data_IF_000306871743
#
_entry.id   IF_000306871743
#
_cell.length_a   1.000
_cell.length_b   1.000
_cell.length_c   1.000
_cell.angle_alpha   90.00
_cell.angle_beta   90.00
_cell.angle_gamma   90.00
#
_symmetry.space_group_name_H-M   'P 1'
#
loop_
_entity.id
_entity.type
_entity.pdbx_description
1 polymer ?
#
# COMPACT_ATOMS: atom_id res chain seq x y z
N UNK A 1 9.37 16.92 3.43
CA UNK A 1 8.20 16.80 4.05
C UNK A 1 8.46 15.99 5.37
N UNK A 2 8.55 16.18 6.19
CA UNK A 2 8.75 15.51 7.47
C UNK A 2 7.61 14.68 7.39
N UNK A 3 7.45 12.98 7.73
CA UNK A 3 6.66 11.93 8.13
C UNK A 3 7.40 10.84 9.06
N UNK A 4 6.74 10.59 9.99
CA UNK A 4 7.62 8.92 10.14
C UNK A 4 7.29 7.98 10.10
N UNK A 5 8.39 7.39 10.29
CA UNK A 5 8.62 5.83 9.47
C UNK A 5 8.93 4.85 10.26
N UNK A 6 7.98 4.02 10.95
CA UNK A 6 8.41 3.23 11.58
C UNK A 6 9.80 2.21 11.15
N UNK A 7 10.78 1.37 11.76
CA UNK A 7 11.27 0.14 10.74
C UNK A 7 11.03 -0.93 12.18
N UNK A 8 11.02 -1.39 11.39
CA UNK A 8 10.98 -3.23 12.36
C UNK A 8 12.10 -4.17 11.72
N UNK A 9 13.04 -4.41 12.23
CA UNK A 9 14.07 -4.64 12.09
C UNK A 9 14.95 -5.44 13.34
N UNK A 10 15.65 -6.53 13.41
CA UNK A 10 16.23 -7.54 14.24
C UNK A 10 17.49 -7.15 14.01
N UNK A 11 18.02 -7.20 12.89
CA UNK A 11 19.46 -7.13 12.36
C UNK A 11 20.27 -5.39 12.63
N UNK A 12 20.56 -5.29 13.71
CA UNK A 12 21.49 -3.55 14.01
C UNK A 12 21.97 -2.91 13.20
N UNK A 13 22.44 -3.73 12.11
CA UNK A 13 23.00 -3.25 10.74
C UNK A 13 22.17 -2.72 9.81
N UNK A 14 21.77 -3.40 9.75
CA UNK A 14 20.32 -2.91 8.86
C UNK A 14 19.54 -1.91 9.26
N UNK A 15 18.99 -1.91 10.57
CA UNK A 15 18.43 -1.07 11.13
C UNK A 15 18.97 0.45 11.26
N UNK A 16 20.29 0.44 11.42
CA UNK A 16 21.26 1.60 11.15
C UNK A 16 21.27 2.10 9.75
N UNK A 17 21.49 1.21 8.78
CA UNK A 17 21.52 1.63 7.31
C UNK A 17 20.16 2.21 6.98
N UNK A 18 19.03 1.78 7.55
CA UNK A 18 17.47 2.29 7.07
C UNK A 18 17.19 3.23 7.76
N UNK A 19 17.76 3.55 9.10
CA UNK A 19 17.85 4.75 9.52
C UNK A 19 18.47 6.09 9.32
N UNK A 20 19.52 5.46 8.93
CA UNK A 20 20.52 6.70 8.11
C UNK A 20 19.73 7.28 6.81
N UNK A 21 19.88 6.37 6.28
CA UNK A 21 18.83 7.09 5.07
C UNK A 21 17.83 7.69 5.01
N UNK A 22 16.76 7.40 6.18
CA UNK A 22 15.57 7.27 6.40
C UNK A 22 15.83 9.25 6.86
N UNK A 23 16.37 9.39 7.97
CA UNK A 23 16.91 10.76 8.46
C UNK A 23 17.75 11.43 7.32
N UNK A 24 18.69 11.16 6.78
CA UNK A 24 18.95 12.21 5.75
C UNK A 24 18.03 12.70 4.55
N UNK A 25 17.09 11.86 4.06
CA UNK A 25 15.65 12.35 3.80
C UNK A 25 14.98 13.43 4.50
N UNK A 26 15.06 13.15 5.71
CA UNK A 26 14.36 14.35 6.60
C UNK A 26 13.24 13.51 7.04
N UNK A 27 13.02 12.24 7.15
CA UNK A 27 12.35 11.60 7.84
C UNK A 27 12.27 11.36 9.32
N UNK A 28 11.35 11.53 10.45
CA UNK A 28 11.85 11.03 12.08
C UNK A 28 11.25 9.13 12.01
N UNK A 29 12.22 8.79 12.70
CA UNK A 29 12.51 6.92 12.93
C UNK A 29 12.03 6.89 14.15
N UNK A 30 11.14 5.55 13.86
CA UNK A 30 10.66 4.77 15.00
C UNK A 30 11.31 3.68 14.48
N UNK A 31 12.66 3.46 15.57
CA UNK A 31 13.03 2.06 15.80
C UNK A 31 12.53 0.60 16.49
N UNK A 32 12.03 -0.30 16.14
CA UNK A 32 11.97 -1.13 16.79
C UNK A 32 12.51 -2.75 16.38
N UNK A 33 12.58 -3.47 17.49
CA UNK A 33 13.76 -4.58 17.05
C UNK A 33 13.06 -5.99 16.98
N UNK A 34 11.68 -5.74 17.32
CA UNK A 34 10.29 -7.05 17.28
C UNK A 34 9.02 -6.26 17.44
N UNK A 35 8.24 -7.57 16.60
CA UNK A 35 6.88 -7.22 16.33
C UNK A 35 6.03 -6.55 17.27
N UNK A 36 6.59 -7.35 18.59
CA UNK A 36 5.06 -6.96 20.03
C UNK A 36 6.14 -5.19 20.26
N UNK A 37 6.90 -5.37 20.26
CA UNK A 37 7.38 -3.51 20.40
C UNK A 37 6.77 -2.68 19.24
N UNK A 38 6.32 -3.23 18.05
CA UNK A 38 5.73 -2.69 17.32
C UNK A 38 4.59 -2.13 17.09
N UNK A 39 3.80 -3.30 17.68
CA UNK A 39 2.62 -3.65 18.18
C UNK A 39 1.97 -2.50 19.37
N UNK A 40 2.82 -2.01 19.97
CA UNK A 40 3.23 -1.36 21.15
C UNK A 40 2.90 0.47 20.53
N UNK A 41 3.73 0.42 20.31
CA UNK A 41 4.43 1.90 19.57
C UNK A 41 3.95 2.82 18.57
N UNK A 42 2.95 1.53 18.10
CA UNK A 42 2.57 2.15 16.66
C UNK A 42 1.14 2.90 16.77
N UNK A 43 0.94 2.82 18.03
CA UNK A 43 -0.58 3.70 18.54
C UNK A 43 -0.07 5.24 19.12
N UNK A 44 1.36 4.89 19.82
CA UNK A 44 1.90 6.20 20.42
C UNK A 44 2.22 7.13 19.45
N UNK A 45 3.51 6.19 18.66
CA UNK A 45 3.82 7.70 17.32
C UNK A 45 2.88 7.11 16.28
N UNK A 46 1.79 7.02 16.08
CA UNK A 46 1.00 7.04 14.92
C UNK A 46 2.21 7.30 13.02
N UNK A 47 2.80 6.53 13.09
CA UNK A 47 3.59 6.18 11.94
C UNK A 47 2.83 6.38 10.67
N UNK A 48 3.80 6.97 9.60
CA UNK A 48 3.46 7.35 8.55
C UNK A 48 3.21 6.10 7.59
N UNK A 49 4.34 5.74 7.48
CA UNK A 49 4.86 4.71 7.15
C UNK A 49 5.34 3.17 8.04
N UNK A 50 5.32 1.65 7.90
CA UNK A 50 5.80 0.95 8.46
C UNK A 50 6.56 0.15 7.52
N UNK A 51 7.79 0.11 7.31
CA UNK A 51 9.03 -1.11 7.24
C UNK A 51 9.11 -2.31 8.06
N UNK A 52 9.57 -3.45 7.19
CA UNK A 52 8.80 -4.43 8.85
C UNK A 52 9.57 -5.65 7.59
N UNK A 53 10.66 -6.23 8.69
CA UNK A 53 11.38 -7.32 7.77
C UNK A 53 10.40 -8.82 8.21
N UNK A 54 10.22 -9.90 7.48
CA UNK A 54 9.20 -11.15 7.96
C UNK A 54 10.13 -11.87 9.14
N UNK A 55 11.49 -11.60 9.21
CA UNK A 55 12.01 -12.64 10.41
C UNK A 55 12.12 -11.69 11.11
N UNK A 56 11.47 -11.62 12.40
CA UNK A 56 11.93 -11.16 13.50
C UNK A 56 11.31 -12.12 14.67
N UNK A 57 12.12 -11.74 15.46
CA UNK A 57 12.25 -12.54 16.80
C UNK A 57 10.92 -12.68 17.54
N UNK A 58 10.45 -13.63 17.97
CA UNK A 58 8.65 -13.37 19.03
C UNK A 58 7.47 -13.69 17.57
N UNK A 59 6.85 -12.11 17.77
CA UNK A 59 5.91 -11.78 16.57
C UNK A 59 6.53 -12.17 15.18
N UNK A 60 6.39 -13.11 14.12
CA UNK A 60 7.01 -13.04 12.46
C UNK A 60 6.69 -11.87 12.25
N UNK A 61 7.03 -11.05 11.18
CA UNK A 61 6.81 -9.74 10.34
C UNK A 61 5.47 -10.33 9.86
N UNK A 62 4.95 -11.33 9.61
CA UNK A 62 4.19 -11.87 8.34
C UNK A 62 2.49 -11.71 9.63
N UNK A 63 2.65 -11.73 10.76
CA UNK A 63 1.71 -11.56 12.21
C UNK A 63 1.69 -10.44 12.41
N UNK A 64 2.96 -9.91 12.42
CA UNK A 64 2.78 -8.20 12.33
C UNK A 64 1.70 -7.60 11.76
N UNK A 65 1.99 -7.55 10.12
CA UNK A 65 1.09 -7.21 8.98
C UNK A 65 0.09 -7.52 9.03
N UNK A 66 -0.46 -8.62 9.52
CA UNK A 66 -2.08 -9.15 10.06
C UNK A 66 -2.58 -8.11 11.05
N UNK A 67 -1.88 -8.21 12.01
CA UNK A 67 -1.95 -7.63 13.42
C UNK A 67 -2.30 -5.87 13.13
N UNK A 68 -1.11 -5.63 12.42
CA UNK A 68 -1.72 -3.78 12.05
C UNK A 68 -2.62 -3.65 10.96
N UNK A 69 -2.34 -4.60 10.20
CA UNK A 69 -3.84 -4.09 9.27
C UNK A 69 -5.26 -4.47 9.45
N UNK A 70 -5.37 -5.08 10.64
CA UNK A 70 -6.64 -5.33 11.44
C UNK A 70 -7.18 -3.89 12.12
N UNK A 71 -6.24 -3.42 12.25
CA UNK A 71 -7.17 -1.80 12.84
C UNK A 71 -5.99 -0.96 12.47
N UNK A 72 -5.77 -0.69 11.05
CA UNK A 72 -5.24 0.42 10.24
C UNK A 72 -4.67 0.33 9.16
N UNK A 73 -5.07 1.36 8.46
CA UNK A 73 -4.80 1.59 7.05
C UNK A 73 -3.27 1.89 6.69
N UNK A 74 -2.57 2.20 7.65
CA UNK A 74 -1.36 2.98 7.51
C UNK A 74 0.09 2.00 6.34
N UNK A 75 0.74 2.45 5.15
CA UNK A 75 0.88 2.09 4.40
C UNK A 75 1.96 0.78 5.57
N UNK A 76 2.08 -0.54 4.52
CA UNK A 76 3.26 -1.73 5.21
C UNK A 76 4.09 -1.89 3.89
N UNK A 77 5.53 -1.50 4.16
CA UNK A 77 6.24 -1.88 3.02
C UNK A 77 7.24 -3.34 3.71
N UNK A 78 6.86 -4.28 2.97
CA UNK A 78 8.16 -5.52 3.89
C UNK A 78 9.42 -5.25 3.29
N UNK A 79 10.28 -5.25 3.91
CA UNK A 79 11.65 -5.30 3.71
C UNK A 79 12.27 -6.22 4.13
N UNK A 80 12.95 -8.00 2.97
CA UNK A 80 13.03 -9.01 3.50
C UNK A 80 14.10 -9.13 3.00
N UNK A 81 14.93 -10.41 3.32
CA UNK A 81 15.88 -11.16 1.82
C UNK A 81 15.15 -12.72 1.50
N UNK A 82 14.21 -12.68 1.84
CA UNK A 82 13.25 -13.41 1.56
C UNK A 82 12.65 -13.56 0.04
N UNK A 83 13.48 -14.53 -0.95
CA UNK A 83 13.13 -14.29 -2.43
C UNK A 83 12.19 -15.24 -3.04
N UNK A 84 11.34 -15.81 -1.72
CA UNK A 84 10.38 -16.98 -2.44
C UNK A 84 9.06 -16.74 -2.58
N UNK A 85 8.93 -16.55 -3.70
CA UNK A 85 7.43 -16.34 -4.38
C UNK A 85 6.49 -16.57 -3.61
N UNK A 86 6.42 -17.48 -3.01
CA UNK A 86 5.25 -17.74 -1.67
C UNK A 86 5.32 -16.71 -0.65
N UNK A 87 6.48 -16.49 -0.46
CA UNK A 87 6.53 -15.48 0.97
C UNK A 87 6.59 -14.27 0.55
N UNK A 88 6.32 -13.67 -0.42
CA UNK A 88 6.03 -12.74 -0.97
C UNK A 88 4.94 -12.48 -1.63
N UNK A 89 4.43 -13.54 -1.95
CA UNK A 89 2.45 -13.67 -2.19
C UNK A 89 1.82 -13.97 -0.69
N UNK A 90 2.64 -14.49 -0.07
CA UNK A 90 1.53 -14.47 2.07
C UNK A 90 1.80 -13.05 2.35
N UNK A 91 2.89 -12.77 2.50
CA UNK A 91 3.06 -11.05 2.74
C UNK A 91 2.08 -9.84 2.16
N UNK A 92 1.90 -9.45 0.87
CA UNK A 92 0.88 -9.31 0.55
C UNK A 92 -0.33 -9.71 0.54
N UNK A 93 -1.08 -10.98 0.48
CA UNK A 93 -1.91 -11.74 0.96
C UNK A 93 -2.16 -11.31 2.70
N UNK A 94 -0.93 -10.92 3.21
CA UNK A 94 -1.57 -10.52 5.15
C UNK A 94 -1.94 -8.79 4.93
N UNK A 95 -1.36 -8.44 3.97
CA UNK A 95 -2.13 -7.11 3.77
C UNK A 95 -0.56 -5.81 3.52
N UNK A 96 0.61 -6.21 3.49
CA UNK A 96 1.26 -5.51 2.88
C UNK A 96 0.74 -4.69 1.64
N UNK A 97 1.44 -3.47 1.61
CA UNK A 97 1.19 -2.72 0.45
C UNK A 97 2.19 -2.96 -0.77
N UNK A 98 3.56 -3.20 -0.76
CA UNK A 98 4.78 -3.24 -1.39
C UNK A 98 5.77 -4.43 -0.26
N UNK A 99 6.73 -4.77 -1.48
CA UNK A 99 7.74 -5.58 -0.53
C UNK A 99 9.05 -4.81 -1.28
N UNK A 100 10.25 -5.33 -0.51
CA UNK A 100 11.54 -5.09 -1.15
C UNK A 100 12.40 -5.89 -0.82
N UNK A 101 13.63 -6.37 -1.91
CA UNK A 101 14.39 -7.67 -1.16
C UNK A 101 15.54 -7.29 -1.14
N UNK A 102 16.34 -7.81 0.18
CA UNK A 102 17.49 -7.84 0.62
C UNK A 102 18.42 -8.18 -0.16
N UNK A 103 19.58 -7.73 -0.62
CA UNK A 103 19.87 -6.49 -0.28
C UNK A 103 19.42 -5.16 -1.65
N UNK A 104 18.78 -4.39 -0.52
CA UNK A 104 18.62 -3.02 -1.48
C UNK A 104 19.38 -2.00 -1.78
N UNK A 105 18.57 -1.23 -2.93
CA UNK A 105 19.19 0.27 -3.35
C UNK A 105 18.73 1.49 -1.94
N UNK A 106 19.01 2.12 -1.24
CA UNK A 106 18.62 3.04 -0.90
C UNK A 106 17.62 3.99 -1.00
N UNK A 107 18.11 4.60 -2.39
CA UNK A 107 17.39 5.48 -3.53
C UNK A 107 16.04 4.86 -4.13
N UNK A 108 16.31 3.72 -4.17
CA UNK A 108 14.75 2.90 -4.47
C UNK A 108 13.78 2.81 -3.24
N UNK A 109 14.41 2.41 -2.88
CA UNK A 109 13.20 2.27 -0.91
C UNK A 109 12.52 3.71 -0.48
N UNK A 110 13.49 4.89 -0.85
CA UNK A 110 13.27 5.55 -0.62
C UNK A 110 11.91 6.07 -1.73
N UNK A 111 12.19 6.08 -2.57
CA UNK A 111 10.99 6.28 -3.74
C UNK A 111 10.17 5.46 -3.56
N UNK A 112 9.63 4.47 -2.93
CA UNK A 112 8.84 3.57 -2.77
C UNK A 112 8.42 4.05 -1.17
N UNK A 113 8.63 4.54 -0.64
CA UNK A 113 8.57 4.95 0.96
C UNK A 113 7.93 6.68 0.51
N UNK A 114 8.19 7.52 -0.38
CA UNK A 114 7.79 8.42 -1.11
C UNK A 114 6.45 8.45 -2.07
N UNK A 115 6.03 7.36 -2.29
CA UNK A 115 5.27 7.18 -3.46
C UNK A 115 3.88 6.62 -2.19
N UNK A 116 4.17 6.23 -1.17
CA UNK A 116 3.57 5.75 -0.16
C UNK A 116 2.73 6.80 0.85
N UNK A 117 3.44 7.83 1.17
CA UNK A 117 3.42 9.04 1.85
C UNK A 117 2.84 10.13 0.72
N UNK A 118 2.83 10.32 -0.70
CA UNK A 118 2.18 11.00 -1.63
C UNK A 118 0.96 11.44 -0.84
N UNK A 119 0.55 12.66 -1.18
CA UNK A 119 -0.44 13.12 -0.40
C UNK A 119 -1.45 13.07 -1.99
N UNK A 120 -2.81 12.94 -1.87
CA UNK A 120 -3.66 13.23 -2.49
C UNK A 120 -4.02 14.57 -2.33
N UNK A 121 -3.87 15.47 -3.72
CA UNK A 121 -4.60 16.62 -4.11
C UNK A 121 -4.10 18.31 -3.07
N UNK A 122 -2.49 17.96 -3.18
CA UNK A 122 -1.79 19.09 -3.21
C UNK A 122 -1.47 19.80 -4.36
N UNK A 123 -2.92 20.95 -5.27
CA UNK A 123 -2.42 21.77 -5.84
C UNK A 123 -3.78 22.05 -6.47
N UNK A 124 -4.60 22.91 -5.69
CA UNK A 124 -5.15 23.69 -5.91
C UNK A 124 -6.77 24.12 -4.80
N UNK A 125 -6.42 25.16 -4.02
CA UNK A 125 -7.26 25.90 -3.61
C UNK A 125 -8.46 26.10 -3.75
N UNK A 126 -9.37 25.32 -4.64
CA UNK A 126 -10.94 25.17 -5.46
C UNK A 126 -11.75 24.74 -4.13
N UNK A 127 -12.47 24.98 -4.17
CA UNK A 127 -13.67 24.78 -2.73
C UNK A 127 -14.37 24.01 -3.48
N UNK A 128 -14.29 23.03 -4.01
CA UNK A 128 -15.42 22.24 -4.76
C UNK A 128 -14.64 20.85 -4.34
N UNK A 129 -15.19 19.97 -3.60
CA UNK A 129 -15.27 18.84 -3.40
C UNK A 129 -14.99 17.96 -4.13
N UNK A 130 -13.51 17.25 -4.81
CA UNK A 130 -13.48 16.51 -6.26
C UNK A 130 -13.78 15.18 -5.87
N UNK A 131 -15.63 14.61 -6.08
CA UNK A 131 -15.92 13.31 -5.99
C UNK A 131 -15.81 12.30 -7.71
N UNK A 132 -15.13 11.53 -7.71
CA UNK A 132 -15.11 10.74 -8.84
C UNK A 132 -16.43 9.24 -8.40
N UNK A 133 -16.88 8.75 -9.56
CA UNK A 133 -17.73 7.72 -8.92
C UNK A 133 -17.51 6.83 -9.89
N UNK A 134 -18.47 5.83 -9.62
CA UNK A 134 -18.19 4.64 -10.45
C UNK A 134 -19.54 3.54 -9.88
N UNK A 135 -20.75 3.43 -10.37
CA UNK A 135 -21.58 2.84 -9.90
C UNK A 135 -22.02 3.10 -8.03
N UNK A 136 -21.79 1.98 -7.15
CA UNK A 136 -22.29 2.42 -5.99
C UNK A 136 -20.85 2.87 -5.51
N UNK A 137 -19.93 3.10 -5.82
CA UNK A 137 -18.42 3.53 -5.47
C UNK A 137 -18.06 5.03 -5.70
N UNK A 138 -17.93 5.90 -4.13
CA UNK A 138 -17.27 7.19 -4.71
C UNK A 138 -15.73 7.59 -4.06
N UNK A 139 -15.37 8.23 -4.46
CA UNK A 139 -13.78 8.28 -3.78
C UNK A 139 -14.50 9.91 -3.68
N UNK A 140 -13.50 10.67 -2.50
CA UNK A 140 -13.57 12.06 -2.20
C UNK A 140 -11.66 12.08 -2.41
N UNK A 141 -11.52 12.90 -3.53
CA UNK A 141 -10.22 13.49 -3.89
C UNK A 141 -9.43 14.33 -2.82
N UNK A 142 -10.21 14.70 -2.34
CA UNK A 142 -9.53 16.01 -1.24
C UNK A 142 -9.04 15.36 -0.10
N UNK A 143 -10.02 14.30 0.29
CA UNK A 143 -9.96 13.46 1.87
C UNK A 143 -9.27 12.43 1.51
N UNK A 144 -9.33 11.61 0.22
CA UNK A 144 -8.72 10.27 0.15
C UNK A 144 -9.19 9.50 0.86
N UNK A 145 -10.57 9.48 0.90
CA UNK A 145 -11.97 8.91 1.49
C UNK A 145 -12.76 7.61 0.42
N UNK A 146 -12.87 6.95 0.67
CA UNK A 146 -13.67 6.09 -0.22
C UNK A 146 -14.80 5.35 0.72
N UNK A 147 -16.31 5.60 -0.36
CA UNK A 147 -17.52 5.06 0.33
C UNK A 147 -18.17 4.25 -0.61
N UNK A 148 -18.91 3.08 -0.46
CA UNK A 148 -19.77 2.46 -0.84
C UNK A 148 -20.98 2.39 -0.83
N UNK A 149 -21.86 2.88 -1.59
CA UNK A 149 -23.64 3.20 -1.01
C UNK A 149 -23.61 4.35 -0.49
N UNK A 150 -22.62 5.62 -0.03
CA UNK A 150 -22.95 6.39 0.94
C UNK A 150 -22.32 5.57 2.50
N UNK A 151 -21.56 4.60 2.48
CA UNK A 151 -20.86 4.39 3.38
C UNK A 151 -19.41 3.93 3.61
N UNK A 152 -18.74 4.50 4.44
CA UNK A 152 -17.24 4.66 4.08
C UNK A 152 -17.34 3.06 4.21
N UNK A 153 -15.94 3.07 3.16
CA UNK A 153 -14.46 1.85 3.17
C UNK A 153 -13.73 2.36 4.25
N UNK A 154 -13.18 1.03 4.60
CA UNK A 154 -12.24 1.33 4.92
C UNK A 154 -10.56 0.53 4.34
N UNK A 155 -9.92 1.65 3.30
CA UNK A 155 -9.13 1.26 2.62
C UNK A 155 -7.79 1.73 2.50
N UNK A 156 -6.32 1.22 2.56
CA UNK A 156 -5.33 1.69 2.51
C UNK A 156 -5.03 2.69 1.06
N UNK A 157 -4.12 3.57 1.54
CA UNK A 157 -3.65 4.77 0.85
C UNK A 157 -3.16 3.93 -0.89
N UNK A 158 -2.83 3.16 -0.90
CA UNK A 158 -2.27 2.19 -2.20
C UNK A 158 -3.76 1.52 -2.83
N UNK A 159 -4.81 1.04 -1.83
CA UNK A 159 -5.68 0.70 -2.66
C UNK A 159 -6.49 1.59 -3.43
N UNK A 160 -6.71 3.21 -2.42
CA UNK A 160 -7.54 4.20 -3.14
C UNK A 160 -6.95 5.23 -4.46
N UNK A 161 -5.40 4.91 -4.38
CA UNK A 161 -4.60 5.35 -5.69
C UNK A 161 -4.95 4.02 -6.99
N UNK A 162 -5.15 2.65 -6.57
CA UNK A 162 -5.83 2.11 -7.60
C UNK A 162 -6.94 2.15 -8.20
N UNK A 163 -7.70 2.41 -6.86
CA UNK A 163 -9.18 2.02 -6.97
C UNK A 163 -9.23 3.65 -7.97
N UNK A 164 -8.86 4.88 -7.65
CA UNK A 164 -9.07 6.26 -8.21
C UNK A 164 -8.43 5.67 -10.02
N UNK A 165 -7.27 5.25 -9.97
CA UNK A 165 -6.91 5.17 -11.26
C UNK A 165 -7.96 4.30 -12.49
N UNK A 166 -8.25 3.02 -11.84
CA UNK A 166 -9.28 1.94 -12.50
C UNK A 166 -10.74 3.07 -12.86
N UNK A 167 -11.44 3.73 -12.17
CA UNK A 167 -12.54 4.76 -12.04
C UNK A 167 -12.23 5.85 -12.78
N UNK A 168 -10.84 6.34 -12.87
CA UNK A 168 -10.38 7.45 -13.95
C UNK A 168 -10.48 6.84 -15.32
N UNK A 169 -10.47 5.53 -15.67
CA UNK A 169 -10.11 5.27 -16.44
C UNK A 169 -11.30 5.40 -17.95
N UNK A 170 -11.92 5.00 -16.92
CA UNK A 170 -13.93 5.03 -17.58
C UNK A 170 -13.88 3.64 -18.71
N UNK A 171 -13.91 2.59 -17.73
CA UNK A 171 -14.02 1.21 -18.30
C UNK A 171 -12.78 0.76 -19.13
N UNK A 172 -11.55 1.72 -19.64
CA UNK A 172 -10.63 1.16 -20.36
C UNK A 172 -10.07 0.12 -19.26
N UNK A 173 -9.47 -0.48 -20.09
CA UNK A 173 -8.26 -1.82 -19.35
C UNK A 173 -7.06 -0.92 -18.62
N UNK A 174 -6.76 -1.19 -17.52
CA UNK A 174 -5.78 -0.90 -17.25
C UNK A 174 -4.52 -2.49 -17.56
N UNK A 175 -3.21 -2.06 -17.69
CA UNK A 175 -2.59 -3.02 -17.47
C UNK A 175 -1.73 -3.10 -15.96
N UNK A 176 -1.15 -4.26 -15.77
CA UNK A 176 -0.36 -4.50 -14.31
C UNK A 176 0.80 -3.18 -14.31
N UNK A 177 2.00 -3.36 -15.51
CA UNK A 177 3.13 -2.59 -15.53
C UNK A 177 2.18 -1.40 -15.82
N UNK A 178 1.29 -0.49 -15.93
CA UNK A 178 0.63 0.67 -16.01
C UNK A 178 0.58 1.13 -14.64
N UNK A 179 -0.28 0.09 -13.89
CA UNK A 179 -0.53 0.44 -12.28
C UNK A 179 0.64 0.41 -11.65
N UNK A 180 1.40 -0.16 -11.48
CA UNK A 180 3.10 -0.56 -11.29
C UNK A 180 3.81 1.02 -11.10
N UNK A 181 3.41 1.47 -12.27
CA UNK A 181 4.26 2.56 -12.81
C UNK A 181 3.54 4.22 -12.04
N UNK A 182 2.48 3.74 -12.31
CA UNK A 182 1.35 5.28 -11.84
C UNK A 182 1.28 4.94 -10.33
N UNK A 183 0.96 4.24 -10.55
CA UNK A 183 0.43 3.87 -8.58
C UNK A 183 1.92 3.62 -7.71
N UNK A 184 2.70 2.86 -8.22
CA UNK A 184 3.85 2.50 -6.83
C UNK A 184 5.04 3.21 -7.38
N UNK A 185 4.94 3.69 -8.92
CA UNK A 185 6.67 4.52 -9.36
C UNK A 185 7.26 3.70 -9.81
N UNK A 186 7.55 2.94 -9.99
CA UNK A 186 8.46 1.72 -10.73
C UNK A 186 8.89 2.24 -11.94
N UNK A 187 10.08 2.43 -12.20
CA UNK A 187 10.68 2.84 -13.49
C UNK A 187 11.03 1.66 -14.46
N UNK A 188 11.11 0.32 -14.14
CA UNK A 188 11.04 -0.46 -14.65
C UNK A 188 9.69 -1.57 -14.89
N UNK A 189 10.12 -2.84 -15.22
CA UNK A 189 9.02 -4.03 -14.98
C UNK A 189 9.26 -4.58 -13.39
N UNK A 190 7.49 -4.17 -12.86
CA UNK A 190 7.84 -4.88 -11.46
C UNK A 190 7.56 -5.75 -11.20
N UNK A 191 7.27 -6.62 -10.09
CA UNK A 191 6.35 -7.83 -9.94
C UNK A 191 4.78 -7.74 -9.70
N UNK A 192 4.27 -7.85 -10.70
CA UNK A 192 2.98 -7.61 -11.01
C UNK A 192 1.69 -8.72 -9.80
N UNK A 193 2.67 -9.66 -9.54
CA UNK A 193 2.08 -10.06 -8.24
C UNK A 193 1.55 -9.18 -6.70
N UNK A 194 1.75 -7.78 -6.94
CA UNK A 194 1.68 -6.39 -5.75
C UNK A 194 0.36 -5.95 -6.42
N UNK A 195 -0.04 -5.92 -7.36
CA UNK A 195 -1.08 -5.79 -7.77
C UNK A 195 -2.04 -6.31 -7.91
N UNK A 196 -1.85 -7.90 -7.95
CA UNK A 196 -2.83 -9.09 -8.20
C UNK A 196 -3.39 -9.63 -7.08
N UNK A 197 -2.33 -9.14 -6.38
CA UNK A 197 -3.10 -9.54 -4.44
C UNK A 197 -3.80 -8.09 -3.76
N UNK A 198 -3.23 -6.51 -4.28
CA UNK A 198 -4.06 -5.67 -3.69
C UNK A 198 -5.36 -5.33 -4.71
N UNK A 199 -5.71 -6.39 -5.84
CA UNK A 199 -6.87 -5.91 -6.51
C UNK A 199 -7.90 -7.38 -5.77
N UNK A 200 -7.52 -8.31 -5.76
CA UNK A 200 -7.91 -8.99 -4.61
C UNK A 200 -8.74 -8.71 -3.68
N UNK A 201 -7.38 -7.54 -2.60
CA UNK A 201 -7.90 -7.07 -0.94
C UNK A 201 -8.86 -6.15 -1.20
N UNK A 202 -9.14 -5.57 -2.80
CA UNK A 202 -10.20 -4.48 -3.04
C UNK A 202 -11.60 -5.00 -3.52
N UNK A 203 -11.42 -5.83 -3.90
CA UNK A 203 -12.79 -6.53 -3.83
C UNK A 203 -13.14 -7.36 -2.86
N UNK A 204 -12.53 -7.74 -2.28
CA UNK A 204 -12.90 -8.36 -0.66
C UNK A 204 -13.75 -7.07 -0.34
N UNK A 205 -13.68 -5.91 -0.67
CA UNK A 205 -14.20 -4.68 0.25
C UNK A 205 -15.04 -3.84 -0.17
N UNK A 206 -14.99 -3.96 -2.00
CA UNK A 206 -15.77 -3.33 -3.03
C UNK A 206 -17.24 -4.55 -3.66
N UNK A 207 -16.86 -5.60 -3.52
CA UNK A 207 -18.08 -6.26 -4.31
C UNK A 207 -18.97 -6.93 -3.62
N UNK A 208 -19.97 -7.68 -3.40
CA UNK A 208 -20.67 -8.45 -2.62
C UNK A 208 -20.63 -9.71 -2.53
N UNK A 209 -19.72 -9.92 -3.69
CA UNK A 209 -19.51 -11.32 -3.60
C UNK A 209 -17.99 -11.68 -4.80
N UNK A 210 -16.82 -11.97 -3.54
CA UNK A 210 -15.42 -11.13 -4.11
C UNK A 210 -15.01 -12.47 -5.32
N UNK A 211 -15.51 -13.52 -5.32
CA UNK A 211 -15.12 -14.85 -5.90
C UNK A 211 -16.07 -14.44 -7.24
N UNK A 212 -16.75 -13.55 -7.41
CA UNK A 212 -17.50 -13.09 -8.75
C UNK A 212 -17.67 -11.66 -9.05
N UNK A 213 -17.00 -11.07 -9.03
CA UNK A 213 -16.70 -9.67 -9.38
C UNK A 213 -17.71 -9.17 -10.29
N UNK A 214 -18.00 -8.44 -9.97
CA UNK A 214 -19.28 -7.30 -10.78
C UNK A 214 -18.73 -5.46 -11.52
N UNK A 215 -18.00 -5.28 -10.28
CA UNK A 215 -17.27 -4.07 -10.37
C UNK A 215 -15.64 -3.93 -10.98
N UNK A 216 -14.91 -5.01 -10.57
CA UNK A 216 -13.77 -4.67 -10.88
C UNK A 216 -13.26 -6.09 -11.30
N UNK A 217 -13.09 -5.82 -12.82
CA UNK A 217 -13.46 -7.18 -13.78
C UNK A 217 -11.40 -7.37 -14.20
N UNK A 218 -11.53 -8.04 -14.22
CA UNK A 218 -9.85 -9.28 -15.27
C UNK A 218 -10.51 -9.37 -16.13
N UNK A 219 -9.38 -8.19 -17.15
CA UNK A 219 -9.59 -8.80 -18.62
C UNK A 219 -8.22 -9.92 -19.09
N UNK A 220 -8.20 -11.27 -19.10
CA UNK A 220 -7.05 -11.99 -19.56
C UNK A 220 -6.26 -11.78 -20.42
N UNK A 221 -4.80 -11.82 -19.85
CA UNK A 221 -3.69 -11.05 -20.49
C UNK A 221 -3.71 -9.95 -20.81
N UNK A 222 -4.50 -8.56 -20.27
CA UNK A 222 -4.66 -7.30 -20.20
C UNK A 222 -4.05 -6.40 -19.02
N UNK A 223 -4.68 -6.88 -18.08
CA UNK A 223 -4.94 -6.43 -16.97
C UNK A 223 -6.05 -6.12 -16.06
N UNK A 224 -6.82 -5.21 -15.59
CA UNK A 224 -8.12 -5.01 -15.17
C UNK A 224 -8.69 -3.49 -15.11
N UNK A 225 -10.08 -3.54 -15.34
CA UNK A 225 -10.67 -2.23 -15.18
C UNK A 225 -12.10 -2.30 -14.28
N UNK A 226 -12.57 -1.04 -14.00
CA UNK A 226 -14.43 -0.85 -13.65
C UNK A 226 -14.99 -1.12 -14.68
N UNK A 227 -16.32 -1.66 -14.29
CA UNK A 227 -17.02 -1.70 -15.40
C UNK A 227 -18.09 -0.63 -14.87
N UNK A 228 -18.12 0.31 -16.24
CA UNK A 228 -19.41 0.97 -15.91
C UNK A 228 -20.21 1.22 -15.67
N UNK A 229 -21.15 1.96 -15.02
CA UNK A 229 -22.50 1.86 -14.68
C UNK A 229 -23.42 1.71 -16.35
N UNK A 230 -24.23 0.95 -16.31
CA UNK A 230 -25.50 1.05 -17.52
C UNK A 230 -26.09 2.51 -17.74
#
# INVERSE_FOLDING_TARGET
MSGTVMVVEDDDAIRFVLRTNLEEEGYEVVECVTGEQALVLQQDFAPDVLLVDLRLPGIQGMDLVRSVRATSNVPIIIVTAQIDSQDVIAGLGAGADDYVTKPFVAKELMARIATQLRRVGTEDSSSETRVITCGPIALHEDTAEAFKSGMPLSISRIEFFVLHELISAKGRVLSRDYLLRNVWGYKNAGDGRIVDNLIYRLRSKIEDDSSKPNLLLTVRGFGYRMKEPE
#
